data_IF_440540382633
#
_entry.id   IF_440540382633
#
_cell.length_a   1.000
_cell.length_b   1.000
_cell.length_c   1.000
_cell.angle_alpha   90.00
_cell.angle_beta   90.00
_cell.angle_gamma   90.00
#
_symmetry.space_group_name_H-M   'P 1'
#
loop_
_entity.id
_entity.type
_entity.pdbx_description
1 polymer ?
#
# COMPACT_ATOMS: atom_id res chain seq x y z
N UNK A 1 19.77 3.12 17.45
CA UNK A 1 20.64 3.63 16.55
C UNK A 1 19.76 4.84 15.77
N UNK A 2 20.38 5.12 15.13
CA UNK A 2 19.82 7.00 14.35
C UNK A 2 18.70 6.71 14.06
N UNK A 3 17.17 7.56 14.22
CA UNK A 3 15.94 7.56 13.18
C UNK A 3 16.11 8.66 12.65
N UNK A 4 17.16 9.26 11.92
CA UNK A 4 17.42 10.55 11.45
C UNK A 4 16.34 9.97 9.60
N UNK A 5 15.02 10.12 9.71
CA UNK A 5 14.54 10.55 8.63
C UNK A 5 14.92 11.60 7.82
N UNK A 6 15.01 11.35 6.58
CA UNK A 6 15.60 12.16 5.33
C UNK A 6 15.19 14.59 5.72
N UNK A 7 15.72 15.02 5.56
CA UNK A 7 15.44 16.40 5.80
C UNK A 7 14.01 16.77 5.09
N UNK A 8 13.98 16.02 3.74
CA UNK A 8 12.77 16.59 3.12
C UNK A 8 11.62 15.88 3.53
N UNK A 9 11.79 14.87 3.77
CA UNK A 9 10.48 13.71 4.51
C UNK A 9 9.74 14.69 6.40
N UNK A 10 11.03 15.20 6.79
CA UNK A 10 10.38 15.87 8.03
C UNK A 10 9.85 17.09 7.51
N UNK A 11 10.18 17.86 6.70
CA UNK A 11 9.91 18.97 6.31
C UNK A 11 8.52 18.84 5.68
N UNK A 12 8.46 17.45 4.55
CA UNK A 12 7.00 17.10 4.29
C UNK A 12 6.31 17.00 5.16
N UNK A 13 6.56 15.97 6.51
CA UNK A 13 5.40 15.81 7.60
C UNK A 13 4.88 17.06 8.53
N UNK A 14 6.06 17.96 8.55
CA UNK A 14 6.19 19.14 9.26
C UNK A 14 5.13 20.18 8.20
N UNK A 15 5.23 19.90 7.02
CA UNK A 15 3.74 20.73 5.94
C UNK A 15 2.44 20.02 5.77
N UNK A 16 2.80 18.65 6.26
CA UNK A 16 1.20 18.48 6.17
C UNK A 16 0.48 18.83 7.40
N UNK A 17 -1.12 19.21 6.66
CA UNK A 17 -1.69 19.52 8.14
C UNK A 17 -2.58 17.93 8.75
N UNK A 18 -3.40 18.38 9.84
CA UNK A 18 -3.70 17.42 10.61
C UNK A 18 -5.16 16.68 9.80
N UNK A 19 -5.39 17.13 9.11
CA UNK A 19 -6.81 17.08 7.98
C UNK A 19 -5.93 16.15 7.03
N UNK A 20 -4.88 16.30 6.20
CA UNK A 20 -3.85 15.83 4.98
C UNK A 20 -3.27 14.66 5.23
N UNK A 21 -2.65 14.57 6.66
CA UNK A 21 -2.42 13.02 6.89
C UNK A 21 -2.87 13.01 8.03
N UNK A 22 -2.96 11.66 8.09
CA UNK A 22 -3.42 10.90 9.48
C UNK A 22 -2.24 9.53 10.11
N UNK A 23 -1.48 10.37 11.05
CA UNK A 23 -0.80 8.91 11.63
C UNK A 23 -1.82 7.89 12.36
N UNK A 24 -1.58 6.33 11.99
CA UNK A 24 -2.42 5.82 12.64
C UNK A 24 -3.24 5.05 14.09
N UNK A 25 -1.90 6.16 14.62
CA UNK A 25 -1.99 5.85 16.19
C UNK A 25 -2.50 6.93 16.39
N UNK A 26 -2.69 8.04 15.71
CA UNK A 26 -3.92 9.69 16.06
C UNK A 26 -5.28 9.49 15.84
N UNK A 27 -5.52 8.02 15.01
CA UNK A 27 -7.27 7.62 14.62
C UNK A 27 -7.45 6.64 15.62
N UNK A 28 -6.90 5.66 16.44
CA UNK A 28 -6.86 4.95 17.32
C UNK A 28 -7.59 5.96 18.55
N UNK A 29 -6.97 7.22 18.93
CA UNK A 29 -7.29 7.90 19.90
C UNK A 29 -8.46 8.30 19.89
N UNK A 30 -8.49 8.79 18.16
CA UNK A 30 -10.57 8.76 18.66
C UNK A 30 -11.29 7.76 18.12
N UNK A 31 -10.67 6.88 17.66
CA UNK A 31 -11.48 5.14 17.19
C UNK A 31 -11.73 5.03 18.73
N UNK A 32 -12.33 5.22 19.85
CA UNK A 32 -12.97 4.24 21.01
C UNK A 32 -14.10 3.12 20.96
N UNK A 33 -13.79 2.00 20.27
CA UNK A 33 -15.00 1.01 20.37
C UNK A 33 -14.31 -0.46 20.62
N UNK A 34 -14.99 -0.77 22.04
CA UNK A 34 -14.82 -2.03 22.73
C UNK A 34 -15.05 -3.19 21.97
N UNK A 35 -14.38 -4.36 22.01
CA UNK A 35 -14.75 -5.71 22.00
C UNK A 35 -14.00 -6.31 22.93
N UNK A 36 -14.81 -7.69 23.43
CA UNK A 36 -14.34 -8.69 24.93
C UNK A 36 -14.01 -9.75 24.31
N UNK A 37 -13.40 -10.56 25.39
CA UNK A 37 -13.03 -11.93 25.24
C UNK A 37 -13.20 -12.77 24.36
N UNK A 38 -12.35 -14.08 23.84
CA UNK A 38 -12.66 -14.97 23.29
C UNK A 38 -12.22 -16.41 24.47
N UNK A 39 -13.13 -17.57 24.19
CA UNK A 39 -12.28 -18.67 25.00
C UNK A 39 -11.30 -19.54 24.32
N UNK A 40 -10.73 -20.02 24.49
CA UNK A 40 -10.14 -21.57 23.94
C UNK A 40 -9.67 -22.74 24.84
N UNK A 41 -10.72 -23.82 24.37
CA UNK A 41 -10.37 -25.40 25.06
C UNK A 41 -9.66 -25.73 25.39
N UNK A 42 -9.52 -26.39 26.06
CA UNK A 42 -7.86 -27.33 26.83
C UNK A 42 -7.67 -28.55 25.63
N UNK A 43 -8.53 -28.85 24.58
CA UNK A 43 -8.16 -29.52 24.07
C UNK A 43 -7.23 -29.87 22.65
N UNK A 44 -7.11 -28.74 22.10
CA UNK A 44 -6.03 -28.29 21.67
C UNK A 44 -4.34 -28.70 21.82
N UNK A 45 -4.00 -28.68 23.11
CA UNK A 45 -2.69 -28.79 23.30
C UNK A 45 -1.84 -29.96 22.99
N UNK A 46 -2.22 -31.13 23.01
CA UNK A 46 -1.36 -32.41 23.00
C UNK A 46 -0.83 -33.53 22.19
N UNK A 47 -0.86 -32.67 20.73
CA UNK A 47 -0.43 -33.50 19.66
C UNK A 47 0.30 -33.05 18.46
N UNK A 48 0.92 -32.03 18.07
CA UNK A 48 1.53 -31.14 17.47
C UNK A 48 2.59 -30.80 18.05
N UNK A 49 4.14 -31.02 17.54
CA UNK A 49 4.88 -29.89 17.53
C UNK A 49 4.98 -29.26 15.99
N UNK A 50 4.14 -28.21 16.64
CA UNK A 50 4.14 -26.90 15.60
C UNK A 50 5.74 -26.33 15.39
N UNK A 51 6.84 -26.31 14.58
CA UNK A 51 7.56 -25.61 14.49
C UNK A 51 6.35 -24.32 14.12
N UNK A 52 6.62 -23.32 14.95
CA UNK A 52 6.46 -21.87 14.79
C UNK A 52 7.36 -21.42 13.49
N UNK A 53 6.77 -21.25 12.67
CA UNK A 53 6.83 -20.85 11.36
C UNK A 53 6.78 -18.78 11.60
N UNK A 54 7.84 -18.40 12.46
CA UNK A 54 7.74 -16.67 12.64
C UNK A 54 7.86 -15.95 11.35
N UNK A 55 6.37 -15.94 10.77
CA UNK A 55 6.10 -15.50 9.71
C UNK A 55 6.51 -13.47 10.50
N UNK A 56 7.37 -13.08 9.98
CA UNK A 56 7.77 -11.78 10.48
C UNK A 56 6.71 -10.67 9.90
N UNK A 57 6.33 -10.52 11.33
CA UNK A 57 5.02 -9.80 11.71
C UNK A 57 3.23 -10.36 11.86
N UNK A 58 3.17 -11.68 12.28
CA UNK A 58 2.17 -11.73 12.59
C UNK A 58 1.74 -12.06 14.40
N UNK A 59 1.75 -11.23 14.73
CA UNK A 59 1.34 -10.96 16.47
C UNK A 59 0.14 -11.95 16.84
N UNK A 60 0.45 -13.42 17.91
CA UNK A 60 -1.12 -13.93 18.11
C UNK A 60 -1.86 -13.32 18.45
N UNK A 61 -1.91 -11.94 18.65
CA UNK A 61 -2.79 -10.86 19.64
C UNK A 61 -3.93 -10.51 18.41
N UNK A 62 -3.77 -10.65 17.07
CA UNK A 62 -4.98 -10.04 16.31
C UNK A 62 -4.79 -10.13 14.98
N UNK A 63 -5.64 -11.33 14.09
CA UNK A 63 -6.39 -11.29 12.88
C UNK A 63 -5.08 -11.73 12.01
N UNK A 64 -5.78 -13.15 11.43
CA UNK A 64 -5.26 -13.56 10.15
C UNK A 64 -5.21 -12.42 9.23
N UNK A 65 -4.77 -11.75 8.57
CA UNK A 65 -4.89 -10.92 7.19
C UNK A 65 -4.36 -11.84 6.19
N UNK A 66 -6.02 -12.45 5.46
CA UNK A 66 -5.99 -12.86 4.13
C UNK A 66 -5.84 -11.98 3.49
N UNK A 67 -4.24 -12.22 2.69
CA UNK A 67 -3.77 -11.36 1.73
C UNK A 67 -4.56 -12.12 0.39
N UNK A 68 -4.28 -10.92 -0.71
CA UNK A 68 -4.83 -11.08 -2.01
C UNK A 68 -3.49 -11.55 -2.45
N UNK A 69 -3.48 -13.10 -3.45
CA UNK A 69 -1.95 -13.20 -4.27
C UNK A 69 -1.79 -12.54 -5.07
N UNK A 70 -2.69 -11.71 -6.03
CA UNK A 70 -2.24 -10.76 -6.84
C UNK A 70 -1.12 -9.84 -6.57
N UNK A 71 -1.58 -9.29 -5.26
CA UNK A 71 -0.76 -8.14 -4.61
C UNK A 71 0.77 -8.73 -4.11
N UNK A 72 0.42 -9.80 -3.37
CA UNK A 72 1.88 -10.93 -3.40
C UNK A 72 2.84 -10.98 -4.43
N UNK A 73 2.34 -11.10 -5.54
CA UNK A 73 3.20 -11.46 -6.91
C UNK A 73 3.63 -9.80 -7.22
N UNK A 74 2.83 -9.19 -7.37
CA UNK A 74 2.88 -7.54 -7.93
C UNK A 74 4.53 -7.60 -6.71
N UNK A 75 4.10 -7.71 -5.74
CA UNK A 75 5.52 -6.98 -4.62
C UNK A 75 6.88 -7.89 -4.79
N UNK A 76 6.51 -9.58 -5.32
CA UNK A 76 7.65 -10.25 -5.46
C UNK A 76 9.01 -10.12 -6.28
N UNK A 77 9.07 -9.07 -7.22
CA UNK A 77 10.14 -8.18 -7.69
C UNK A 77 11.37 -7.43 -6.35
N UNK A 78 10.14 -6.86 -5.69
CA UNK A 78 11.34 -5.69 -4.51
C UNK A 78 12.35 -6.84 -3.72
N UNK A 79 11.85 -7.99 -3.89
CA UNK A 79 12.88 -9.20 -3.08
C UNK A 79 13.86 -9.04 -3.50
N UNK A 80 13.82 -8.38 -5.02
CA UNK A 80 15.37 -8.21 -5.60
C UNK A 80 16.39 -7.16 -5.25
N UNK A 81 15.55 -6.07 -4.49
CA UNK A 81 15.89 -5.00 -3.34
C UNK A 81 16.77 -4.96 -2.00
N UNK A 82 18.06 -5.04 -1.97
CA UNK A 82 19.07 -5.88 -1.00
C UNK A 82 19.42 -4.65 0.08
N UNK A 83 18.73 -3.36 -0.23
CA UNK A 83 19.09 -1.97 0.65
C UNK A 83 17.61 -1.76 1.51
N UNK A 84 17.55 -1.80 2.74
CA UNK A 84 16.50 -0.87 2.99
C UNK A 84 16.47 0.40 2.94
N UNK A 85 15.00 0.78 1.91
CA UNK A 85 14.76 2.45 1.86
C UNK A 85 14.43 3.00 2.86
N UNK A 86 14.77 4.27 2.62
CA UNK A 86 14.40 5.63 3.66
C UNK A 86 12.81 5.91 3.46
N UNK A 87 12.64 5.63 2.15
CA UNK A 87 10.57 6.08 2.12
C UNK A 87 10.37 5.26 0.96
N UNK A 88 8.99 4.80 1.29
CA UNK A 88 8.12 3.68 0.30
C UNK A 88 6.96 4.75 0.31
N UNK A 89 6.76 5.33 -1.11
CA UNK A 89 5.76 5.75 -1.06
C UNK A 89 4.89 4.91 -1.82
N UNK A 90 3.53 4.38 -1.19
CA UNK A 90 2.74 3.98 -2.23
C UNK A 90 1.45 4.80 -2.42
N UNK A 91 1.19 5.13 -4.08
CA UNK A 91 0.97 6.46 -4.83
C UNK A 91 -0.90 6.20 -4.86
N UNK A 92 -1.43 5.03 -4.47
CA UNK A 92 -2.46 5.10 -4.74
C UNK A 92 -2.91 3.67 -3.76
N UNK A 93 -2.99 3.95 -2.47
CA UNK A 93 -2.42 2.57 -1.60
C UNK A 93 -3.97 1.82 -1.65
N UNK A 94 -4.62 2.09 -1.10
CA UNK A 94 -6.18 2.02 -1.01
C UNK A 94 -6.76 0.42 -1.75
N UNK A 95 -7.01 -0.90 -1.57
CA UNK A 95 -7.20 -1.20 -0.17
C UNK A 95 -5.89 -1.14 1.02
N UNK A 96 -4.93 -1.04 0.38
CA UNK A 96 -3.19 -1.64 0.98
C UNK A 96 -2.75 -2.37 0.96
N UNK A 97 -3.07 -3.81 0.32
CA UNK A 97 -2.47 -5.05 0.20
C UNK A 97 -1.15 -5.38 -0.23
N UNK A 98 -0.64 -4.27 -1.41
CA UNK A 98 0.57 -3.88 -1.90
C UNK A 98 1.29 -3.09 -1.25
N UNK A 99 1.14 -2.46 -0.31
CA UNK A 99 1.77 -1.49 0.48
C UNK A 99 2.13 -2.36 2.07
N UNK A 100 1.04 -3.42 2.48
CA UNK A 100 1.53 -4.46 3.46
C UNK A 100 2.61 -4.66 2.82
N UNK A 101 2.37 -5.89 1.58
CA UNK A 101 3.32 -7.07 1.09
C UNK A 101 4.76 -5.85 1.06
N UNK A 102 4.72 -5.04 0.32
CA UNK A 102 6.31 -4.09 0.08
C UNK A 102 6.65 -3.88 1.20
N UNK A 103 5.88 -3.68 2.25
CA UNK A 103 6.80 -3.27 3.79
C UNK A 103 7.31 -4.27 4.53
N UNK A 104 6.26 -5.16 4.34
CA UNK A 104 6.75 -6.73 4.86
C UNK A 104 8.47 -7.08 4.20
N UNK A 105 8.59 -6.81 2.88
CA UNK A 105 9.67 -7.76 2.25
C UNK A 105 10.60 -6.53 2.54
N UNK A 106 10.31 -5.33 2.24
CA UNK A 106 11.65 -4.27 2.12
C UNK A 106 11.58 -3.35 3.34
N UNK A 107 10.91 -3.95 4.57
CA UNK A 107 10.62 -2.74 5.84
C UNK A 107 11.06 -1.56 6.06
N UNK A 108 10.66 -0.81 5.18
CA UNK A 108 11.19 0.99 5.30
C UNK A 108 11.22 1.69 6.28
N UNK A 109 12.29 2.76 6.25
CA UNK A 109 12.03 3.53 7.48
C UNK A 109 10.65 4.20 7.72
N UNK A 110 10.09 4.73 6.22
CA UNK A 110 8.88 5.20 6.64
C UNK A 110 7.80 4.50 5.40
N UNK A 111 6.74 4.23 5.41
CA UNK A 111 6.23 4.06 4.86
C UNK A 111 4.80 5.21 4.76
N UNK A 112 4.87 5.82 3.30
CA UNK A 112 3.62 7.12 2.97
C UNK A 112 2.44 6.22 2.26
N UNK A 113 1.65 6.01 2.58
CA UNK A 113 0.18 5.23 2.13
C UNK A 113 -0.67 5.94 1.48
N UNK A 114 -0.95 6.89 0.41
CA UNK A 114 -1.06 7.99 0.14
C UNK A 114 -2.86 7.41 -1.14
N UNK A 115 -4.06 7.88 -0.35
CA UNK A 115 -5.28 7.34 -1.07
C UNK A 115 -5.83 9.09 -1.40
N UNK A 116 -5.98 9.15 -2.79
CA UNK A 116 -6.54 10.30 -3.26
C UNK A 116 -8.05 10.36 -2.96
N UNK A 117 -9.05 9.44 -2.83
CA UNK A 117 -10.26 9.32 -2.78
C UNK A 117 -10.41 9.27 -1.51
N UNK A 118 -10.63 10.14 -0.45
CA UNK A 118 -11.60 9.79 1.06
C UNK A 118 -11.88 8.95 1.52
N UNK A 119 -13.42 7.94 0.83
CA UNK A 119 -13.87 7.04 1.35
C UNK A 119 -12.98 5.77 1.30
N UNK A 120 -12.40 5.68 0.72
CA UNK A 120 -11.53 4.34 0.49
C UNK A 120 -10.23 4.22 2.02
N UNK A 121 -9.86 5.51 2.36
CA UNK A 121 -9.45 6.04 3.67
C UNK A 121 -9.33 4.74 4.83
N UNK A 122 -10.80 4.78 5.19
CA UNK A 122 -11.03 4.09 6.12
C UNK A 122 -10.47 2.14 6.14
N UNK A 123 -10.91 2.00 4.65
CA UNK A 123 -10.65 0.54 4.33
C UNK A 123 -9.13 0.30 4.57
N UNK A 124 -8.40 1.23 3.84
CA UNK A 124 -6.76 1.71 3.90
C UNK A 124 -6.09 1.43 5.44
N UNK A 125 -6.74 2.46 6.09
CA UNK A 125 -6.30 2.37 7.56
C UNK A 125 -6.55 1.65 8.51
N UNK A 126 -7.71 0.61 7.91
CA UNK A 126 -8.37 -0.36 9.08
C UNK A 126 -7.27 -1.47 8.72
N UNK A 127 -6.79 -1.88 7.24
CA UNK A 127 -6.36 -2.96 6.76
C UNK A 127 -4.24 -3.21 7.13
N UNK A 128 -4.14 -1.65 6.90
CA UNK A 128 -2.63 -1.38 7.66
C UNK A 128 -2.78 -1.26 8.80
N UNK A 129 -3.44 -0.84 9.93
CA UNK A 129 -3.38 -1.70 11.06
C UNK A 129 -3.66 -2.90 11.44
N UNK A 130 -4.26 -3.52 10.76
CA UNK A 130 -4.51 -5.35 11.26
C UNK A 130 -3.20 -5.75 10.72
N UNK A 131 -2.01 -5.26 9.55
CA UNK A 131 -1.18 -5.64 9.34
C UNK A 131 -0.12 -5.33 10.37
N UNK A 132 -0.26 -4.79 11.49
CA UNK A 132 0.33 -4.01 12.18
C UNK A 132 1.56 -3.41 11.81
N UNK A 133 1.94 -2.67 10.60
CA UNK A 133 2.99 -1.89 10.35
C UNK A 133 3.36 -0.87 11.10
N UNK A 134 4.75 -0.79 11.32
CA UNK A 134 5.49 0.19 11.80
C UNK A 134 5.40 1.30 11.27
N UNK A 135 5.69 2.56 11.48
CA UNK A 135 6.12 4.27 10.67
C UNK A 135 5.48 3.97 9.54
N UNK A 136 3.94 4.26 9.68
CA UNK A 136 2.67 4.49 8.65
C UNK A 136 2.33 5.75 9.04
N UNK A 137 2.31 6.32 7.56
CA UNK A 137 1.24 7.51 7.43
C UNK A 137 0.41 7.22 6.09
N UNK A 138 -0.63 7.64 6.59
CA UNK A 138 -1.78 7.45 5.67
C UNK A 138 -1.97 9.22 5.19
N UNK A 139 -2.21 9.54 3.82
CA UNK A 139 -2.15 10.52 3.30
C UNK A 139 -3.18 10.71 2.32
N UNK A 140 -4.33 11.88 2.21
CA UNK A 140 -5.02 12.07 1.04
C UNK A 140 -4.67 12.79 0.53
N UNK A 141 -3.48 13.30 -0.26
CA UNK A 141 -2.71 14.28 -1.24
C UNK A 141 -3.49 14.13 -2.74
N UNK A 142 -3.30 15.49 -2.94
CA UNK A 142 -3.85 15.41 -4.43
C UNK A 142 -2.51 15.56 -5.12
N UNK A 143 -2.42 14.99 -6.32
CA UNK A 143 -1.25 14.78 -7.49
C UNK A 143 0.18 16.12 -6.67
N UNK A 144 -0.53 17.45 -7.20
CA UNK A 144 0.33 18.91 -6.96
C UNK A 144 1.02 18.63 -5.88
N UNK A 145 0.48 18.69 -4.42
CA UNK A 145 1.03 18.75 -3.03
C UNK A 145 1.79 17.35 -2.86
N UNK A 146 1.84 15.48 -3.60
CA UNK A 146 2.77 14.72 -3.38
C UNK A 146 3.89 15.34 -3.88
N UNK A 147 4.39 16.38 -5.23
CA UNK A 147 5.53 16.36 -6.12
C UNK A 147 6.18 16.82 -5.36
N UNK A 148 6.60 16.88 -4.28
CA UNK A 148 7.28 17.62 -2.80
C UNK A 148 8.47 16.02 -2.37
N UNK A 149 8.21 15.15 -3.15
CA UNK A 149 8.34 13.73 -2.21
C UNK A 149 9.18 13.30 -3.28
N UNK A 150 10.26 13.02 -2.47
CA UNK A 150 11.25 12.03 -3.17
C UNK A 150 11.32 10.56 -2.29
N UNK A 151 11.19 9.54 -3.02
CA UNK A 151 11.10 8.29 -2.33
C UNK A 151 12.12 7.17 -3.22
N UNK A 152 13.35 6.55 -2.45
CA UNK A 152 14.20 5.43 -2.47
C UNK A 152 13.17 4.17 -3.29
N UNK A 153 11.30 4.64 -2.90
CA UNK A 153 10.37 2.95 -4.11
C UNK A 153 9.75 3.85 -3.81
N UNK A 154 8.80 3.51 -5.38
CA UNK A 154 7.29 4.32 -5.31
C UNK A 154 6.59 2.98 -5.62
N UNK A 155 5.50 2.62 -5.22
CA UNK A 155 4.67 1.63 -5.82
C UNK A 155 3.24 2.35 -6.36
N UNK A 156 3.37 2.08 -7.70
CA UNK A 156 2.28 2.50 -8.42
C UNK A 156 1.19 1.60 -9.06
N UNK A 157 0.74 1.39 -8.10
CA UNK A 157 -0.91 0.42 -8.39
C UNK A 157 -2.04 1.26 -8.83
N UNK A 158 -2.13 1.84 -10.12
CA UNK A 158 -2.32 3.15 -10.65
C UNK A 158 -3.63 2.48 -11.02
N UNK A 159 -4.97 3.29 -11.38
CA UNK A 159 -6.51 3.26 -11.62
C UNK A 159 -6.17 2.46 -12.92
N UNK A 160 -6.61 1.47 -13.29
CA UNK A 160 -7.01 1.00 -14.16
C UNK A 160 -8.07 0.86 -14.74
N UNK A 161 -8.54 0.41 -15.98
CA UNK A 161 -9.39 -0.14 -16.81
C UNK A 161 -10.00 -1.15 -16.33
N UNK A 162 -10.02 -2.00 -15.43
CA UNK A 162 -10.42 -3.01 -14.56
C UNK A 162 -10.62 -4.28 -15.06
N UNK A 163 -10.18 -4.88 -16.19
CA UNK A 163 -10.39 -5.92 -16.90
C UNK A 163 -10.32 -7.36 -15.67
N UNK A 164 -10.08 -7.43 -14.97
CA UNK A 164 -9.95 -8.32 -13.64
C UNK A 164 -11.53 -8.42 -12.96
N UNK A 165 -11.89 -7.66 -12.92
CA UNK A 165 -12.78 -7.64 -12.09
C UNK A 165 -14.01 -7.75 -12.61
N UNK A 166 -14.20 -7.97 -14.33
CA UNK A 166 -15.05 -8.57 -15.15
C UNK A 166 -14.82 -9.96 -14.58
N UNK A 167 -13.74 -10.84 -14.66
CA UNK A 167 -13.26 -11.96 -14.29
C UNK A 167 -13.85 -13.04 -13.19
N UNK A 168 -13.75 -11.42 -12.12
CA UNK A 168 -14.52 -11.79 -10.67
C UNK A 168 -16.28 -11.50 -10.80
N UNK A 169 -16.64 -11.10 -12.19
CA UNK A 169 -17.99 -11.03 -12.09
C UNK A 169 -18.65 -9.78 -11.77
N UNK A 170 -17.43 -8.32 -11.07
CA UNK A 170 -17.69 -7.43 -10.23
C UNK A 170 -18.25 -6.37 -11.41
N UNK A 171 -17.92 -6.53 -12.52
CA UNK A 171 -18.32 -6.00 -13.61
C UNK A 171 -18.96 -5.93 -14.74
N UNK A 172 -19.88 -5.42 -15.50
CA UNK A 172 -19.96 -5.97 -16.84
C UNK A 172 -18.91 -6.07 -18.00
N UNK A 173 -19.15 -7.17 -19.16
CA UNK A 173 -17.88 -6.72 -20.35
C UNK A 173 -18.30 -5.56 -20.92
N UNK A 174 -19.69 -4.71 -21.17
CA UNK A 174 -19.79 -3.27 -21.78
C UNK A 174 -18.77 -2.50 -20.72
N UNK A 175 -18.17 -2.90 -19.59
CA UNK A 175 -17.20 -1.67 -18.79
C UNK A 175 -16.14 -1.93 -19.82
N UNK A 176 -15.69 -2.09 -20.68
CA UNK A 176 -14.00 -2.43 -21.39
C UNK A 176 -14.41 -1.68 -22.81
N UNK A 177 -14.97 -0.49 -22.88
CA UNK A 177 -14.90 0.36 -24.10
C UNK A 177 -13.18 0.66 -24.32
N UNK A 178 -13.02 0.65 -25.57
CA UNK A 178 -11.82 1.53 -26.04
C UNK A 178 -11.61 2.87 -25.16
N UNK A 179 -12.89 3.58 -25.13
CA UNK A 179 -12.46 4.99 -24.95
C UNK A 179 -12.46 5.10 -23.20
N UNK A 180 -12.61 4.07 -22.50
CA UNK A 180 -12.01 3.66 -21.20
C UNK A 180 -10.76 3.35 -21.00
N UNK A 181 -10.43 2.26 -22.02
CA UNK A 181 -8.65 2.06 -21.98
C UNK A 181 -7.90 3.59 -22.11
N UNK A 182 -8.38 4.15 -23.33
CA UNK A 182 -7.67 4.98 -23.79
C UNK A 182 -7.60 6.22 -22.42
N UNK A 183 -8.49 6.76 -21.59
CA UNK A 183 -8.57 7.42 -20.37
C UNK A 183 -8.40 6.95 -19.85
N UNK A 184 -7.70 5.63 -19.02
CA UNK A 184 -6.73 5.06 -18.11
C UNK A 184 -5.51 5.14 -18.31
N UNK A 185 -5.28 4.50 -19.67
CA UNK A 185 -3.66 4.59 -20.19
C UNK A 185 -3.26 6.48 -20.15
N UNK A 186 -4.10 7.13 -20.92
CA UNK A 186 -3.65 8.38 -20.32
C UNK A 186 -3.33 9.15 -19.54
N UNK A 187 -4.45 8.48 -18.12
CA UNK A 187 -4.52 9.10 -17.10
C UNK A 187 -3.04 8.08 -16.62
N UNK A 188 -2.80 7.45 -16.70
CA UNK A 188 -1.44 6.51 -15.80
C UNK A 188 -0.15 6.70 -16.41
N UNK A 189 0.10 7.19 -17.61
CA UNK A 189 1.12 8.42 -18.05
C UNK A 189 1.47 9.24 -17.59
N UNK A 190 0.08 10.20 -17.02
CA UNK A 190 0.54 11.50 -16.57
C UNK A 190 0.96 11.29 -14.56
N UNK A 191 0.51 10.22 -14.26
CA UNK A 191 0.76 8.80 -12.88
C UNK A 191 2.50 9.29 -13.32
N UNK A 192 2.98 8.05 -14.01
CA UNK A 192 4.28 7.66 -14.26
C UNK A 192 5.24 9.06 -14.69
N UNK A 193 4.71 10.54 -15.39
CA UNK A 193 5.59 10.95 -15.48
C UNK A 193 5.79 12.15 -14.17
N UNK A 194 4.83 12.32 -13.29
CA UNK A 194 4.93 12.44 -11.95
C UNK A 194 5.92 11.90 -11.17
N UNK A 195 5.69 10.46 -11.16
CA UNK A 195 6.26 9.49 -10.49
C UNK A 195 8.18 9.51 -10.54
N UNK A 196 8.33 9.24 -11.81
CA UNK A 196 9.54 9.49 -11.95
C UNK A 196 10.31 10.50 -11.96
N UNK A 197 9.50 11.47 -11.63
CA UNK A 197 10.41 12.98 -11.01
C UNK A 197 10.60 12.74 -9.40
N UNK A 198 9.80 12.02 -8.65
CA UNK A 198 9.47 11.36 -7.06
C UNK A 198 10.16 10.41 -6.68
N UNK A 199 11.15 9.57 -7.68
CA UNK A 199 11.94 8.97 -7.72
C UNK A 199 13.04 9.54 -6.82
N UNK A 200 13.96 9.18 -6.20
CA UNK A 200 15.44 9.17 -5.94
C UNK A 200 16.09 8.59 -7.16
N UNK A 201 17.58 9.50 -7.19
CA UNK A 201 18.31 8.61 -8.10
C UNK A 201 18.60 7.01 -7.76
N UNK A 202 18.83 6.00 -8.43
CA UNK A 202 18.85 4.69 -8.37
C UNK A 202 18.07 3.72 -7.74
N UNK A 203 16.57 4.87 -7.50
CA UNK A 203 15.56 4.66 -6.49
C UNK A 203 14.56 3.28 -7.86
N UNK A 204 13.66 2.61 -7.52
CA UNK A 204 12.80 1.93 -7.79
C UNK A 204 11.27 2.48 -8.29
N UNK A 205 10.70 2.40 -9.44
CA UNK A 205 9.34 2.39 -9.57
C UNK A 205 8.44 0.73 -10.05
N UNK A 206 7.80 0.18 -8.72
CA UNK A 206 6.71 -0.61 -9.13
C UNK A 206 5.79 -0.29 -10.01
N UNK A 207 5.59 -0.46 -10.84
CA UNK A 207 4.21 -0.01 -11.73
C UNK A 207 3.43 -1.20 -11.99
N UNK A 208 2.30 -1.22 -11.27
CA UNK A 208 1.25 -2.57 -11.39
C UNK A 208 -0.41 -1.64 -11.92
N UNK A 209 -0.89 -2.67 -12.48
CA UNK A 209 -2.05 -2.95 -12.97
C UNK A 209 -3.16 -4.04 -13.04
N UNK A 210 -4.35 -3.86 -12.81
CA UNK A 210 -5.30 -4.82 -12.71
C UNK A 210 -5.88 -5.34 -14.36
N UNK A 211 -5.33 -4.82 -15.29
CA UNK A 211 -6.04 -4.70 -16.66
C UNK A 211 -5.23 -5.87 -17.51
N UNK A 212 -5.86 -6.49 -18.90
CA UNK A 212 -4.83 -7.45 -19.71
C UNK A 212 -4.67 -5.87 -20.91
N UNK A 213 -5.09 -5.00 -20.86
CA UNK A 213 -4.69 -4.18 -21.68
C UNK A 213 -3.34 -4.49 -22.23
N UNK A 214 -2.95 -4.16 -23.39
CA UNK A 214 -1.40 -4.18 -23.40
C UNK A 214 -1.21 -1.98 -23.78
N UNK A 215 -2.08 -1.38 -24.12
CA UNK A 215 -2.07 -0.10 -23.72
C UNK A 215 -1.77 1.03 -22.42
N UNK A 216 -2.56 -0.21 -21.44
CA UNK A 216 -2.33 0.37 -20.00
C UNK A 216 -0.99 -1.00 -19.62
N UNK A 217 -0.07 -1.60 -20.06
CA UNK A 217 0.45 -2.32 -19.65
C UNK A 217 2.08 -2.06 -20.69
N UNK A 218 2.23 -2.86 -21.89
CA UNK A 218 3.59 -2.94 -22.10
C UNK A 218 3.61 -1.71 -23.37
N UNK A 219 2.54 -1.12 -23.37
CA UNK A 219 2.35 0.11 -24.55
C UNK A 219 2.61 1.52 -23.77
N UNK A 220 2.46 1.01 -22.52
CA UNK A 220 2.08 2.29 -22.08
C UNK A 220 2.86 3.48 -21.55
#
# INVERSE_FOLDING_TARGET
MNNALSNNIKKLLASLNKEDSLRLEEYLLSAKSSTKTVWITQEAKNQLTIKKLSLPYCSEKEGIYSFDLTSALCAYPLTLIETIPELLLDYCSAPGGKAIWASLLLKPRLLIANEVVKKRIPQLIYNLKKASLPNVVVTSLSKQKLSAVSADIVLADVPCSGQSLFIEKKVPQSSFHPSVINTSANRQRKILSLLAQQVVEQGYILYSTCTFSLKENEKN
#
